data_IF_122916565392
#
_entry.id   IF_122916565392
#
_cell.length_a   1.000
_cell.length_b   1.000
_cell.length_c   1.000
_cell.angle_alpha   90.00
_cell.angle_beta   90.00
_cell.angle_gamma   90.00
#
_symmetry.space_group_name_H-M   'P 1'
#
loop_
_entity.id
_entity.type
_entity.pdbx_description
1 polymer ?
#
# COMPACT_ATOMS: atom_id res chain seq x y z
N UNK A 1 21.79 49.98 0.46
CA UNK A 1 22.26 50.29 -0.51
C UNK A 1 22.81 49.27 -1.45
N UNK A 2 23.96 48.49 -0.96
CA UNK A 2 24.59 47.63 -1.60
C UNK A 2 23.87 46.32 -1.65
N UNK A 3 22.59 46.03 -1.07
CA UNK A 3 22.05 45.02 -1.64
C UNK A 3 20.85 44.96 -2.57
N UNK A 4 20.32 46.04 -2.69
CA UNK A 4 19.28 46.54 -3.81
C UNK A 4 20.09 46.47 -5.17
N UNK A 5 21.25 47.25 -5.32
CA UNK A 5 22.41 47.40 -6.49
C UNK A 5 22.49 45.94 -7.03
N UNK A 6 22.64 45.29 -5.69
CA UNK A 6 23.16 43.69 -6.27
C UNK A 6 21.52 43.31 -6.86
N UNK A 7 20.87 43.14 -6.33
CA UNK A 7 19.70 42.56 -6.71
C UNK A 7 19.15 43.15 -7.92
N UNK A 8 19.33 44.30 -8.10
CA UNK A 8 18.82 44.92 -9.34
C UNK A 8 20.11 44.18 -10.95
N UNK A 9 21.21 43.66 -11.06
CA UNK A 9 21.78 42.84 -11.62
C UNK A 9 20.94 42.20 -12.55
N UNK A 10 20.98 42.54 -14.09
CA UNK A 10 20.13 41.74 -14.42
C UNK A 10 20.64 40.19 -14.92
N UNK A 11 22.09 39.65 -14.79
CA UNK A 11 21.82 38.44 -14.63
C UNK A 11 21.56 37.83 -13.62
N UNK A 12 21.48 38.07 -12.55
CA UNK A 12 20.57 37.51 -10.87
C UNK A 12 18.58 37.51 -11.56
N UNK A 13 18.49 38.58 -12.47
CA UNK A 13 17.30 38.34 -12.76
C UNK A 13 16.66 37.15 -13.46
N UNK A 14 17.89 36.90 -14.31
CA UNK A 14 17.69 35.42 -15.59
C UNK A 14 18.21 34.28 -14.66
N UNK A 15 19.04 34.48 -13.72
CA UNK A 15 19.58 33.18 -12.84
C UNK A 15 18.23 32.82 -12.46
N UNK A 16 17.62 34.04 -10.95
CA UNK A 16 16.44 33.49 -10.95
C UNK A 16 15.22 33.00 -11.69
N UNK A 17 15.17 33.76 -12.95
CA UNK A 17 13.86 33.05 -13.40
C UNK A 17 13.83 31.92 -14.60
N UNK A 18 15.44 31.56 -14.30
CA UNK A 18 16.07 29.90 -15.11
C UNK A 18 15.61 28.90 -13.65
N UNK A 19 15.68 29.26 -12.48
CA UNK A 19 15.90 28.49 -11.44
C UNK A 19 14.43 28.33 -11.04
N UNK A 20 13.54 29.40 -11.09
CA UNK A 20 12.06 29.19 -11.09
C UNK A 20 11.46 28.44 -12.07
N UNK A 21 11.99 28.36 -13.45
CA UNK A 21 11.35 27.40 -14.62
C UNK A 21 11.63 26.00 -14.21
N UNK A 22 13.17 25.95 -13.89
CA UNK A 22 13.71 24.57 -13.12
C UNK A 22 12.65 23.78 -12.26
N UNK A 23 12.37 24.66 -11.06
CA UNK A 23 11.35 24.39 -9.78
C UNK A 23 9.81 23.62 -10.50
N UNK A 24 9.33 24.85 -11.52
CA UNK A 24 8.02 24.63 -11.98
C UNK A 24 7.89 23.36 -13.05
N UNK A 25 8.91 23.10 -13.53
CA UNK A 25 9.48 21.86 -14.50
C UNK A 25 9.56 20.33 -13.38
N UNK A 26 10.41 20.60 -12.63
CA UNK A 26 10.25 18.77 -11.37
C UNK A 26 8.63 19.23 -10.59
N UNK A 27 8.12 20.10 -10.25
CA UNK A 27 6.90 19.81 -10.03
C UNK A 27 5.47 19.56 -10.87
N UNK A 28 6.08 19.72 -12.07
CA UNK A 28 5.05 19.17 -13.04
C UNK A 28 5.38 17.65 -13.34
N UNK A 29 6.53 17.32 -13.44
CA UNK A 29 7.21 15.98 -13.78
C UNK A 29 6.84 15.09 -12.64
N UNK A 30 7.01 15.59 -11.41
CA UNK A 30 6.26 14.69 -9.85
C UNK A 30 4.53 14.64 -10.39
N UNK A 31 3.66 15.78 -10.83
CA UNK A 31 2.71 15.86 -10.87
C UNK A 31 2.02 14.49 -12.02
N UNK A 32 2.61 14.66 -13.38
CA UNK A 32 2.29 13.84 -14.42
C UNK A 32 3.00 12.34 -13.89
N UNK A 33 3.84 11.99 -13.21
CA UNK A 33 4.36 11.02 -12.82
C UNK A 33 3.36 9.79 -12.13
N UNK A 34 2.78 11.20 -11.09
CA UNK A 34 2.31 10.15 -9.56
C UNK A 34 0.54 10.61 -9.87
N UNK A 35 0.00 11.31 -11.23
CA UNK A 35 -1.06 11.47 -11.54
C UNK A 35 -2.01 10.03 -11.30
N UNK A 36 -1.30 9.41 -12.17
CA UNK A 36 -1.73 7.99 -12.79
C UNK A 36 -2.09 6.84 -11.73
N UNK A 37 -1.47 7.38 -10.24
CA UNK A 37 -1.48 6.61 -8.98
C UNK A 37 -2.82 7.13 -8.46
N UNK A 38 -2.95 8.70 -8.65
CA UNK A 38 -4.46 9.30 -7.69
C UNK A 38 -5.51 8.85 -8.63
N UNK A 39 -5.66 8.57 -9.90
CA UNK A 39 -6.57 7.82 -10.56
C UNK A 39 -6.45 6.66 -10.65
N UNK A 40 -5.98 5.67 -10.02
CA UNK A 40 -5.72 4.51 -10.00
C UNK A 40 -7.42 4.25 -9.32
N UNK A 41 -8.76 4.33 -9.88
CA UNK A 41 -10.04 4.33 -10.09
C UNK A 41 -9.73 2.54 -9.65
N UNK A 42 -10.39 2.17 -8.57
CA UNK A 42 -10.46 0.87 -8.04
C UNK A 42 -11.84 0.48 -8.77
N UNK A 43 -11.36 -0.20 -9.66
CA UNK A 43 -12.29 -0.88 -10.81
C UNK A 43 -13.68 -1.53 -10.12
N UNK A 44 -13.91 -0.82 -9.75
CA UNK A 44 -15.65 -1.45 -9.21
C UNK A 44 -15.65 -2.59 -9.37
N UNK A 45 -15.49 -3.47 -9.88
CA UNK A 45 -15.21 -4.73 -10.06
C UNK A 45 -17.15 -5.42 -10.63
N UNK A 46 -17.36 -5.10 -12.20
CA UNK A 46 -18.44 -5.34 -12.47
C UNK A 46 -19.34 -5.70 -12.06
N UNK A 47 -20.92 -5.91 -11.38
CA UNK A 47 -21.67 -6.72 -10.52
C UNK A 47 -22.03 -7.77 -11.43
N UNK A 48 -21.24 -8.44 -12.07
CA UNK A 48 -21.39 -9.85 -12.96
C UNK A 48 -21.15 -10.91 -11.97
N UNK A 49 -22.28 -11.71 -11.73
CA UNK A 49 -22.56 -12.69 -10.69
C UNK A 49 -21.73 -14.13 -11.09
N UNK A 50 -20.19 -13.86 -11.02
CA UNK A 50 -19.59 -15.29 -10.98
C UNK A 50 -18.09 -14.71 -10.70
N UNK A 51 -17.99 -14.17 -9.36
CA UNK A 51 -17.11 -13.97 -8.65
C UNK A 51 -15.92 -15.50 -8.75
N UNK A 52 -14.94 -15.33 -9.10
CA UNK A 52 -14.05 -16.70 -9.66
C UNK A 52 -13.59 -17.08 -7.92
N UNK A 53 -13.21 -18.41 -7.34
CA UNK A 53 -12.84 -18.41 -6.03
C UNK A 53 -11.34 -18.41 -5.89
N UNK A 54 -11.38 -17.59 -4.70
CA UNK A 54 -9.68 -16.95 -4.88
C UNK A 54 -9.39 -18.11 -3.54
N UNK A 55 -7.69 -18.15 -3.70
CA UNK A 55 -7.08 -18.93 -2.56
C UNK A 55 -6.05 -17.46 -1.94
N UNK A 56 -5.69 -17.12 -0.08
CA UNK A 56 -5.21 -16.13 0.37
C UNK A 56 -4.47 -16.64 0.54
N UNK A 57 -3.11 -16.60 0.47
CA UNK A 57 -1.86 -17.49 1.33
C UNK A 57 -1.00 -16.42 2.10
N UNK A 58 -1.05 -16.44 3.41
CA UNK A 58 -0.70 -15.53 4.62
C UNK A 58 0.99 -16.48 4.50
N UNK A 59 2.12 -15.91 4.50
CA UNK A 59 3.37 -16.37 5.29
C UNK A 59 3.78 -15.93 6.34
N UNK A 60 3.80 -16.53 7.75
CA UNK A 60 3.60 -15.95 9.19
C UNK A 60 5.13 -16.00 9.28
N UNK A 61 5.93 -15.66 9.89
CA UNK A 61 7.30 -15.68 10.51
C UNK A 61 7.54 -15.00 12.32
N UNK A 62 6.82 -15.29 12.79
CA UNK A 62 7.10 -14.30 14.31
C UNK A 62 5.64 -13.42 14.57
N UNK A 63 4.71 -13.97 13.99
CA UNK A 63 3.68 -12.86 13.82
C UNK A 63 2.75 -13.18 14.58
N UNK A 64 2.97 -13.30 15.67
CA UNK A 64 1.49 -13.77 16.88
C UNK A 64 0.58 -12.79 16.90
N UNK A 65 1.35 -11.55 17.36
CA UNK A 65 0.57 -10.23 17.96
C UNK A 65 0.07 -10.17 16.40
N UNK A 66 0.46 -9.81 15.06
CA UNK A 66 -0.35 -9.70 13.67
C UNK A 66 -1.33 -10.48 13.71
N UNK A 67 -1.28 -11.89 13.81
CA UNK A 67 -2.13 -12.58 12.97
C UNK A 67 -3.30 -12.38 14.29
N UNK A 68 -3.20 -12.22 15.77
CA UNK A 68 -4.51 -12.11 16.62
C UNK A 68 -5.18 -10.78 15.48
N UNK A 69 -4.33 -9.76 15.57
CA UNK A 69 -5.18 -8.88 15.39
C UNK A 69 -5.97 -8.52 13.53
N UNK A 70 -5.19 -9.21 12.91
CA UNK A 70 -5.41 -8.96 11.60
C UNK A 70 -5.96 -10.02 10.95
N UNK A 71 -5.67 -11.35 11.65
CA UNK A 71 -6.41 -12.69 10.39
C UNK A 71 -8.09 -12.51 10.86
N UNK A 72 -8.72 -12.26 12.05
CA UNK A 72 -9.82 -12.11 11.74
C UNK A 72 -10.68 -11.04 10.87
N UNK A 73 -10.08 -10.00 10.23
CA UNK A 73 -10.62 -9.08 8.93
C UNK A 73 -10.19 -9.76 7.86
N UNK A 74 -9.52 -10.84 7.60
CA UNK A 74 -9.45 -11.56 6.37
C UNK A 74 -10.36 -12.17 6.51
N UNK A 75 -10.43 -13.46 7.47
CA UNK A 75 -11.53 -14.47 7.66
C UNK A 75 -13.41 -14.09 8.08
N UNK A 76 -13.78 -12.52 7.75
CA UNK A 76 -14.61 -11.76 7.52
C UNK A 76 -15.01 -11.11 6.71
N UNK A 77 -14.23 -11.17 5.49
CA UNK A 77 -14.41 -10.47 4.20
C UNK A 77 -15.89 -11.08 3.53
N UNK A 78 -16.54 -10.18 3.12
CA UNK A 78 -17.70 -10.02 1.65
C UNK A 78 -17.06 -10.58 0.61
N UNK A 79 -16.39 -12.00 0.31
CA UNK A 79 -16.62 -12.30 -0.49
C UNK A 79 -16.78 -13.97 -1.09
N UNK A 80 -17.99 -14.75 -1.86
CA UNK A 80 -18.48 -15.51 -1.52
C UNK A 80 -18.15 -16.74 -1.41
N UNK A 81 -16.60 -17.25 -2.19
CA UNK A 81 -15.90 -18.16 -2.06
C UNK A 81 -14.29 -18.51 -2.03
N UNK A 82 -13.70 -18.23 -1.03
CA UNK A 82 -12.51 -17.87 -0.94
C UNK A 82 -11.99 -19.10 0.07
N UNK A 83 -11.12 -19.38 0.11
CA UNK A 83 -9.90 -19.95 1.03
C UNK A 83 -8.74 -19.17 1.84
N UNK A 84 -8.63 -19.52 3.15
CA UNK A 84 -7.39 -18.53 3.69
C UNK A 84 -6.04 -20.14 4.12
N UNK A 85 -5.26 -19.73 3.63
CA UNK A 85 -4.16 -21.04 4.23
C UNK A 85 -2.64 -20.25 4.39
N UNK A 86 -2.42 -20.07 5.88
CA UNK A 86 -1.13 -19.38 6.91
C UNK A 86 -0.09 -20.47 6.89
N UNK A 87 1.00 -20.16 6.33
CA UNK A 87 2.23 -21.07 6.42
C UNK A 87 3.00 -20.60 7.43
N UNK A 88 3.44 -21.07 8.70
CA UNK A 88 4.18 -20.98 9.29
C UNK A 88 5.65 -21.28 8.74
N UNK A 89 6.62 -20.38 8.94
CA UNK A 89 7.70 -20.27 8.65
C UNK A 89 8.40 -20.40 9.32
N UNK A 90 8.30 -21.63 10.35
CA UNK A 90 9.74 -22.01 11.06
C UNK A 90 9.68 -20.79 12.54
N UNK A 91 8.66 -20.06 12.82
CA UNK A 91 8.63 -19.19 14.06
C UNK A 91 9.20 -19.66 15.28
N UNK A 92 9.92 -19.14 16.35
CA UNK A 92 9.81 -19.07 17.61
C UNK A 92 9.15 -18.60 18.85
N UNK A 93 7.84 -18.07 18.17
CA UNK A 93 7.03 -17.50 19.19
C UNK A 93 5.65 -18.07 18.90
N UNK A 94 4.51 -17.48 19.84
CA UNK A 94 3.50 -18.10 19.83
C UNK A 94 2.51 -18.51 18.36
N UNK A 95 2.97 -18.19 17.10
CA UNK A 95 2.36 -17.96 15.87
C UNK A 95 1.75 -19.04 15.69
N UNK A 96 2.29 -20.31 15.99
CA UNK A 96 1.52 -21.94 15.70
C UNK A 96 0.22 -22.06 16.46
N UNK A 97 0.37 -21.81 18.04
CA UNK A 97 -0.55 -21.97 18.88
C UNK A 97 -1.74 -20.44 18.11
N UNK A 98 -1.67 -19.54 18.32
CA UNK A 98 -2.83 -18.77 17.37
C UNK A 98 -3.08 -19.25 16.03
N UNK A 99 -2.32 -19.66 15.30
CA UNK A 99 -3.02 -20.65 14.08
C UNK A 99 -4.07 -21.81 14.05
N UNK A 100 -3.39 -22.55 15.20
CA UNK A 100 -4.46 -23.55 15.74
C UNK A 100 -5.79 -22.99 16.28
N UNK A 101 -5.81 -21.79 17.14
CA UNK A 101 -7.01 -21.62 17.64
C UNK A 101 -8.00 -21.29 16.81
N UNK A 102 -7.67 -20.14 15.86
CA UNK A 102 -8.03 -19.81 14.80
C UNK A 102 -9.12 -20.79 13.50
N UNK A 103 -8.22 -21.91 13.24
CA UNK A 103 -8.55 -22.60 12.69
C UNK A 103 -9.73 -23.63 13.18
N UNK A 104 -9.92 -23.31 14.57
CA UNK A 104 -10.66 -24.39 15.10
C UNK A 104 -12.04 -23.26 15.19
N UNK A 105 -12.18 -22.70 15.06
CA UNK A 105 -12.99 -21.21 14.83
C UNK A 105 -13.35 -20.77 13.63
N UNK A 106 -12.73 -20.87 12.82
CA UNK A 106 -13.12 -20.94 10.90
C UNK A 106 -12.73 -21.98 10.66
N UNK A 107 -13.94 -23.03 9.81
CA UNK A 107 -13.08 -24.02 9.06
C UNK A 107 -12.80 -23.14 7.51
N UNK A 108 -12.98 -21.81 7.22
CA UNK A 108 -11.96 -21.93 5.98
C UNK A 108 -10.46 -21.48 5.64
N UNK A 109 -10.35 -21.54 7.23
CA UNK A 109 -8.90 -21.05 7.15
C UNK A 109 -7.95 -22.87 7.04
N UNK A 110 -6.98 -22.97 7.10
CA UNK A 110 -6.25 -23.92 6.42
C UNK A 110 -4.74 -23.31 7.34
N UNK A 111 -4.05 -24.47 7.39
CA UNK A 111 -2.29 -24.43 7.84
C UNK A 111 -1.47 -25.57 6.67
#
# INVERSE_FOLDING_TARGET
MLISELITEPWLQVASLIALIGFVLIILNYILNYWTLAFFKSSHLATNSNLEPVSVIICAKNEDENLTEFLPKVLQQDYPNYEVIVVNDCSFDNTENVIDEFTQIFPILKK
#
